data_IF_929374760940
#
_entry.id   IF_929374760940
#
_cell.length_a   1.000
_cell.length_b   1.000
_cell.length_c   1.000
_cell.angle_alpha   90.00
_cell.angle_beta   90.00
_cell.angle_gamma   90.00
#
_symmetry.space_group_name_H-M   'P 1'
#
loop_
_entity.id
_entity.type
_entity.pdbx_description
1 polymer ?
#
# COMPACT_ATOMS: atom_id res chain seq x y z
N UNK A 1 -7.57 -17.20 12.89
CA UNK A 1 -8.99 -17.74 11.91
C UNK A 1 -8.46 -18.14 10.81
N UNK A 2 -7.33 -17.23 10.20
CA UNK A 2 -6.84 -18.34 8.52
C UNK A 2 -6.63 -19.83 9.40
N UNK A 3 -6.14 -19.64 9.94
CA UNK A 3 -6.24 -21.41 10.75
C UNK A 3 -7.10 -22.09 10.34
N UNK A 4 -8.70 -22.11 10.48
CA UNK A 4 -9.49 -22.66 10.56
C UNK A 4 -10.45 -23.16 9.02
N UNK A 5 -10.94 -21.63 8.26
CA UNK A 5 -10.35 -21.83 6.82
C UNK A 5 -9.29 -22.60 6.43
N UNK A 6 -8.22 -22.73 7.23
CA UNK A 6 -6.87 -23.32 6.03
C UNK A 6 -7.02 -24.37 6.51
N UNK A 7 -7.94 -25.30 7.71
CA UNK A 7 -7.78 -26.45 7.85
C UNK A 7 -8.54 -27.27 6.56
N UNK A 8 -9.64 -26.78 6.79
CA UNK A 8 -10.98 -27.36 5.75
C UNK A 8 -10.25 -27.20 4.01
N UNK A 9 -9.98 -25.82 3.58
CA UNK A 9 -8.85 -25.74 2.24
C UNK A 9 -7.78 -26.37 2.26
N UNK A 10 -7.23 -26.87 3.39
CA UNK A 10 -5.87 -27.15 3.23
C UNK A 10 -5.90 -28.62 2.68
N UNK A 11 -7.12 -29.21 3.50
CA UNK A 11 -7.43 -30.75 3.04
C UNK A 11 -7.81 -30.39 1.60
N UNK A 12 -8.54 -29.47 1.09
CA UNK A 12 -9.11 -29.57 -0.41
C UNK A 12 -7.55 -29.14 -1.78
N UNK A 13 -7.17 -28.02 -0.97
CA UNK A 13 -5.97 -27.32 -1.73
C UNK A 13 -4.61 -28.04 -1.72
N UNK A 14 -4.19 -28.86 -0.89
CA UNK A 14 -2.69 -29.31 -1.22
C UNK A 14 -3.43 -30.37 -2.41
N UNK A 15 -4.24 -30.89 -2.63
CA UNK A 15 -4.69 -32.04 -3.79
C UNK A 15 -4.89 -31.10 -4.93
N UNK A 16 -5.68 -30.48 -5.04
CA UNK A 16 -5.79 -29.30 -6.57
C UNK A 16 -5.06 -28.66 -7.22
N UNK A 17 -3.75 -27.78 -6.50
CA UNK A 17 -3.12 -26.67 -7.03
C UNK A 17 -1.34 -27.16 -7.24
N UNK A 18 -1.03 -26.76 -8.39
CA UNK A 18 0.54 -26.56 -8.22
C UNK A 18 1.34 -26.22 -7.33
N UNK A 19 2.59 -26.89 -6.79
CA UNK A 19 3.02 -26.06 -6.05
C UNK A 19 4.10 -24.81 -7.06
N UNK A 20 3.87 -23.55 -6.22
CA UNK A 20 4.29 -22.79 -6.62
C UNK A 20 6.19 -22.75 -7.43
N UNK A 21 6.24 -22.70 -8.18
CA UNK A 21 7.56 -22.51 -8.81
C UNK A 21 8.63 -22.04 -7.83
N UNK A 22 9.97 -22.24 -7.27
CA UNK A 22 10.49 -21.38 -6.63
C UNK A 22 11.99 -21.54 -7.15
N UNK A 23 12.66 -20.45 -7.23
CA UNK A 23 13.92 -20.05 -8.44
C UNK A 23 14.26 -18.95 -7.02
N UNK A 24 15.46 -19.97 -6.47
CA UNK A 24 16.42 -18.71 -5.32
C UNK A 24 16.89 -17.22 -6.06
N UNK A 25 16.98 -16.40 -5.89
CA UNK A 25 17.67 -15.03 -6.03
C UNK A 25 18.47 -14.17 -4.86
N UNK A 26 18.97 -13.53 -4.95
CA UNK A 26 19.84 -12.51 -4.42
C UNK A 26 19.19 -11.47 -4.35
N UNK A 27 18.61 -10.34 -3.63
CA UNK A 27 18.25 -8.87 -3.76
C UNK A 27 19.01 -8.27 -3.55
N UNK A 28 19.88 -7.09 -4.40
CA UNK A 28 20.15 -5.73 -4.01
C UNK A 28 19.26 -4.94 -3.52
N UNK A 29 19.22 -4.27 -2.23
CA UNK A 29 20.92 -4.01 -1.80
C UNK A 29 21.44 -4.66 -0.63
N UNK A 30 20.81 -5.25 -0.14
CA UNK A 30 20.98 -6.31 1.47
C UNK A 30 21.59 -7.75 1.25
N UNK A 31 21.51 -8.24 -0.34
CA UNK A 31 21.41 -9.14 -0.59
C UNK A 31 21.01 -9.99 -0.02
N UNK A 32 19.35 -10.08 -0.01
CA UNK A 32 18.64 -10.86 0.83
C UNK A 32 18.41 -12.23 0.15
N UNK A 33 18.40 -13.35 0.37
CA UNK A 33 18.08 -14.40 -0.10
C UNK A 33 16.92 -14.57 0.02
N UNK A 34 16.14 -14.95 -0.99
CA UNK A 34 14.68 -15.05 -1.65
C UNK A 34 14.64 -16.07 -2.55
N UNK A 35 13.22 -16.70 -3.13
CA UNK A 35 12.98 -17.06 -3.68
C UNK A 35 11.86 -16.55 -5.05
N UNK A 36 11.80 -16.62 -6.38
CA UNK A 36 11.11 -15.93 -7.60
C UNK A 36 10.16 -17.27 -7.83
N UNK A 37 8.65 -17.00 -8.67
CA UNK A 37 8.16 -17.71 -9.36
C UNK A 37 8.32 -18.08 -10.96
N UNK A 38 8.97 -17.45 -11.05
CA UNK A 38 9.59 -17.64 -12.63
C UNK A 38 11.20 -17.98 -12.93
N UNK A 39 11.39 -18.14 -13.99
CA UNK A 39 12.16 -17.82 -14.46
C UNK A 39 12.99 -17.12 -15.05
N UNK A 40 11.89 -16.07 -15.85
CA UNK A 40 12.13 -15.19 -16.40
C UNK A 40 12.14 -14.05 -15.54
N UNK A 41 11.77 -13.91 -13.97
CA UNK A 41 12.18 -13.19 -12.57
C UNK A 41 13.20 -13.51 -12.30
N UNK A 42 13.78 -14.56 -12.40
CA UNK A 42 15.13 -14.81 -11.67
C UNK A 42 16.30 -14.58 -12.65
N UNK A 43 16.11 -14.69 -14.25
CA UNK A 43 16.61 -14.27 -14.92
C UNK A 43 16.92 -12.69 -15.02
N UNK A 44 15.76 -11.72 -14.96
CA UNK A 44 15.72 -10.78 -14.80
C UNK A 44 16.24 -9.70 -13.77
N UNK A 45 16.19 -10.19 -12.63
CA UNK A 45 16.83 -9.81 -11.37
C UNK A 45 18.41 -10.30 -11.32
N UNK A 46 18.80 -11.83 -11.75
CA UNK A 46 20.27 -11.71 -11.65
C UNK A 46 21.28 -11.07 -12.28
N UNK A 47 20.67 -11.45 -13.96
CA UNK A 47 21.49 -11.03 -15.17
C UNK A 47 21.14 -9.74 -15.52
N UNK A 48 19.85 -9.70 -15.97
CA UNK A 48 19.64 -8.69 -16.98
C UNK A 48 19.46 -7.43 -15.79
N UNK A 49 19.12 -6.59 -15.05
CA UNK A 49 19.17 -5.87 -14.51
C UNK A 49 20.84 -5.62 -14.68
N UNK A 50 21.78 -6.09 -14.26
CA UNK A 50 23.26 -5.99 -14.00
C UNK A 50 23.92 -5.93 -15.40
N UNK A 51 23.35 -5.75 -16.70
CA UNK A 51 23.40 -5.65 -17.93
C UNK A 51 24.25 -6.76 -18.89
N UNK A 52 24.23 -8.22 -18.52
CA UNK A 52 24.51 -9.52 -18.44
C UNK A 52 23.57 -9.79 -19.34
N UNK A 53 23.48 -10.67 -20.87
CA UNK A 53 22.57 -10.91 -21.95
C UNK A 53 23.09 -11.95 -21.84
N UNK A 54 22.77 -13.11 -21.26
CA UNK A 54 23.08 -14.25 -21.78
C UNK A 54 21.93 -15.26 -21.86
N UNK A 55 20.73 -14.73 -22.36
CA UNK A 55 19.51 -15.76 -22.63
C UNK A 55 18.99 -14.81 -23.73
N UNK A 56 19.50 -15.32 -25.09
CA UNK A 56 19.06 -14.60 -26.49
C UNK A 56 17.63 -14.26 -26.68
N UNK A 57 16.93 -15.64 -26.48
CA UNK A 57 15.36 -15.41 -26.60
C UNK A 57 14.97 -14.71 -25.81
N UNK A 58 15.41 -14.45 -24.99
CA UNK A 58 14.47 -13.54 -23.47
C UNK A 58 14.89 -12.33 -23.85
N UNK A 59 16.36 -11.94 -24.14
CA UNK A 59 16.44 -10.25 -23.95
C UNK A 59 15.75 -9.27 -24.49
N UNK A 60 15.40 -9.39 -26.11
CA UNK A 60 14.56 -8.83 -26.63
C UNK A 60 13.65 -8.25 -26.10
N UNK A 61 12.63 -8.96 -25.37
CA UNK A 61 11.21 -9.17 -24.80
C UNK A 61 11.39 -8.61 -23.67
N UNK A 62 12.77 -9.23 -22.89
CA UNK A 62 12.46 -8.42 -21.56
C UNK A 62 13.23 -6.76 -21.40
N UNK A 63 13.63 -6.42 -22.40
CA UNK A 63 14.27 -5.09 -23.17
C UNK A 63 12.95 -4.63 -23.09
N UNK A 64 12.23 -4.72 -24.24
CA UNK A 64 10.82 -4.26 -24.61
C UNK A 64 10.21 -3.52 -23.54
N UNK A 65 9.91 -4.70 -22.68
CA UNK A 65 8.80 -4.71 -21.03
C UNK A 65 9.78 -3.88 -20.41
N UNK A 66 10.95 -3.80 -20.16
CA UNK A 66 11.85 -3.29 -19.05
C UNK A 66 11.63 -1.66 -20.13
N UNK A 67 12.00 -1.28 -21.21
CA UNK A 67 11.77 -0.03 -21.61
C UNK A 67 10.52 0.74 -21.37
N UNK A 68 9.65 -0.17 -21.63
CA UNK A 68 7.70 -0.01 -21.13
C UNK A 68 7.64 0.29 -20.14
N UNK A 69 8.24 -0.22 -19.45
CA UNK A 69 8.10 0.01 -17.98
C UNK A 69 8.85 1.45 -17.31
N UNK A 70 10.28 1.86 -17.83
CA UNK A 70 10.72 3.13 -17.64
C UNK A 70 10.14 3.83 -18.45
N UNK A 71 9.29 3.86 -19.09
CA UNK A 71 8.33 4.95 -20.41
C UNK A 71 7.40 5.10 -19.50
N UNK A 72 6.71 4.50 -18.66
CA UNK A 72 5.12 4.30 -17.44
C UNK A 72 4.14 4.04 -18.74
N UNK A 73 4.83 2.92 -19.35
CA UNK A 73 3.53 2.34 -20.80
C UNK A 73 2.98 1.19 -20.27
N UNK A 74 3.21 0.60 -18.87
CA UNK A 74 2.45 -0.78 -18.44
C UNK A 74 1.11 -0.36 -17.80
N UNK A 75 0.13 -0.66 -18.48
CA UNK A 75 -1.20 -0.70 -18.01
C UNK A 75 -1.73 -1.83 -16.70
N UNK A 76 -2.30 -1.59 -15.77
CA UNK A 76 -2.74 -2.97 -15.05
C UNK A 76 -3.15 -4.02 -16.54
N UNK A 77 -3.80 -4.05 -17.28
CA UNK A 77 -4.05 -5.46 -18.23
C UNK A 77 -2.55 -5.72 -18.89
N UNK A 78 -1.90 -5.09 -19.12
CA UNK A 78 -0.63 -5.32 -19.91
C UNK A 78 0.36 -6.32 -18.54
N UNK A 79 0.55 -5.68 -17.04
CA UNK A 79 0.90 -6.37 -15.96
C UNK A 79 0.09 -7.72 -15.90
N UNK A 80 -1.27 -7.58 -15.94
CA UNK A 80 -2.05 -9.06 -15.78
C UNK A 80 -1.46 -9.75 -16.54
N UNK A 81 -1.17 -9.64 -18.13
CA UNK A 81 -0.81 -10.84 -19.32
C UNK A 81 0.72 -11.23 -18.55
N UNK A 82 1.79 -9.94 -18.33
CA UNK A 82 3.03 -10.62 -18.22
C UNK A 82 2.83 -11.51 -16.93
N UNK A 83 1.72 -10.82 -16.09
CA UNK A 83 1.77 -12.16 -14.62
C UNK A 83 1.16 -13.26 -15.15
N UNK A 84 0.37 -13.05 -15.99
CA UNK A 84 -0.15 -14.85 -17.16
C UNK A 84 0.46 -15.60 -17.55
N UNK A 85 1.69 -14.85 -18.18
CA UNK A 85 2.50 -15.26 -19.41
C UNK A 85 4.24 -16.15 -18.99
N UNK A 86 4.59 -14.90 -17.93
CA UNK A 86 5.59 -14.89 -17.02
C UNK A 86 6.17 -15.03 -15.78
N UNK A 87 5.16 -15.17 -14.71
CA UNK A 87 4.82 -15.10 -13.59
C UNK A 87 4.46 -13.82 -12.69
N UNK A 88 4.14 -13.77 -11.30
CA UNK A 88 3.63 -12.61 -10.51
C UNK A 88 5.05 -11.43 -10.52
N UNK A 89 6.15 -12.33 -10.27
CA UNK A 89 7.51 -11.72 -9.86
C UNK A 89 7.93 -10.52 -10.48
N UNK A 90 8.11 -11.25 -12.36
CA UNK A 90 8.33 -10.48 -13.11
C UNK A 90 7.18 -9.40 -13.25
N UNK A 91 6.13 -9.77 -13.44
CA UNK A 91 5.27 -8.35 -13.41
C UNK A 91 5.58 -7.15 -12.25
N UNK A 92 5.84 -7.75 -10.94
CA UNK A 92 6.20 -6.67 -9.73
C UNK A 92 7.28 -6.34 -9.63
N UNK A 93 8.53 -6.74 -10.21
CA UNK A 93 9.70 -6.17 -10.74
C UNK A 93 9.52 -5.13 -11.99
N UNK A 94 8.90 -5.27 -12.91
CA UNK A 94 8.16 -3.70 -13.82
C UNK A 94 7.43 -3.27 -13.21
N UNK A 95 6.41 -3.47 -12.25
CA UNK A 95 5.54 -2.50 -11.86
C UNK A 95 6.70 -1.35 -10.92
N UNK A 96 7.71 -2.01 -10.15
CA UNK A 96 8.60 -1.31 -9.17
C UNK A 96 9.40 -0.46 -9.74
N UNK A 97 9.89 -1.24 -11.19
CA UNK A 97 10.56 -0.35 -12.18
C UNK A 97 9.90 0.68 -12.64
N UNK A 98 8.95 0.78 -13.08
CA UNK A 98 7.75 1.58 -13.48
C UNK A 98 7.40 3.18 -12.37
N UNK A 99 7.18 2.49 -11.13
CA UNK A 99 6.87 3.22 -9.93
C UNK A 99 8.33 3.74 -9.38
N UNK A 100 9.70 3.04 -9.51
CA UNK A 100 10.84 4.47 -9.46
C UNK A 100 11.32 5.05 -10.32
N UNK A 101 11.21 4.83 -11.68
CA UNK A 101 11.40 6.00 -13.10
C UNK A 101 10.65 6.93 -12.76
N UNK A 102 9.80 7.15 -11.59
CA UNK A 102 9.17 8.74 -11.37
C UNK A 102 9.57 9.49 -10.53
N UNK A 103 9.73 10.74 -11.33
CA UNK A 103 10.94 11.71 -10.07
C UNK A 103 10.25 11.75 -8.78
N UNK A 104 8.93 12.05 -8.78
CA UNK A 104 8.73 12.21 -7.42
C UNK A 104 8.44 10.96 -6.31
N UNK A 105 8.28 9.89 -7.13
CA UNK A 105 8.70 8.59 -6.20
C UNK A 105 9.77 8.49 -5.48
N UNK A 106 10.91 8.81 -7.11
CA UNK A 106 12.40 8.36 -5.95
C UNK A 106 13.10 9.43 -5.43
N UNK A 107 12.30 10.45 -4.93
CA UNK A 107 12.47 11.26 -4.54
C UNK A 107 11.99 11.34 -3.00
N UNK A 108 10.56 11.40 -2.48
CA UNK A 108 10.34 10.39 -1.18
C UNK A 108 10.99 9.29 -1.04
N UNK A 109 11.02 8.22 -1.83
CA UNK A 109 12.07 7.34 -1.57
C UNK A 109 13.15 7.59 -0.81
N UNK A 110 14.00 8.64 -1.70
CA UNK A 110 15.52 8.41 -1.51
C UNK A 110 15.31 9.51 0.44
N UNK A 111 14.41 10.18 -0.07
CA UNK A 111 14.18 11.02 1.86
C UNK A 111 13.60 10.26 2.84
N UNK A 112 13.19 8.87 2.74
CA UNK A 112 12.79 7.65 3.16
C UNK A 112 13.98 6.51 3.65
N UNK A 113 14.86 6.84 3.01
CA UNK A 113 15.97 5.98 2.82
C UNK A 113 16.65 6.21 3.31
N UNK A 114 16.80 7.96 3.15
CA UNK A 114 17.89 8.57 4.36
C UNK A 114 17.92 8.68 5.17
N UNK A 115 16.52 9.01 6.00
CA UNK A 115 15.47 8.36 7.26
C UNK A 115 16.13 7.54 8.06
N UNK A 116 16.14 6.47 7.28
CA UNK A 116 16.26 4.94 7.42
C UNK A 116 17.96 4.99 7.52
N UNK A 117 18.99 5.23 6.97
CA UNK A 117 20.59 5.28 7.18
C UNK A 117 20.80 6.23 8.37
N UNK A 118 20.24 7.16 8.85
CA UNK A 118 20.71 7.67 10.13
C UNK A 118 20.34 7.09 11.71
N UNK A 119 21.53 6.21 12.03
CA UNK A 119 21.73 5.89 13.13
C UNK A 119 21.51 6.71 14.41
N UNK A 120 21.12 6.14 15.41
CA UNK A 120 20.51 6.75 16.83
C UNK A 120 19.94 8.41 16.35
N UNK A 121 19.31 8.49 15.29
CA UNK A 121 18.75 9.88 15.48
C UNK A 121 17.25 9.59 15.83
N UNK A 122 16.84 10.57 17.08
CA UNK A 122 16.07 10.67 17.36
C UNK A 122 15.13 12.02 17.21
N UNK A 123 14.24 11.79 16.55
CA UNK A 123 13.41 13.51 16.06
C UNK A 123 13.15 14.02 17.23
N UNK A 124 13.74 15.32 16.84
CA UNK A 124 13.35 16.35 17.84
C UNK A 124 11.45 16.54 18.36
N UNK A 125 11.33 16.56 19.14
CA UNK A 125 10.05 16.34 20.05
C UNK A 125 9.78 18.01 19.80
N UNK A 126 8.37 18.52 19.08
CA UNK A 126 7.71 19.75 18.81
C UNK A 126 5.98 19.05 18.89
N UNK A 127 5.77 20.89 19.34
CA UNK A 127 4.08 21.25 19.02
C UNK A 127 3.73 21.78 17.66
N UNK A 128 4.87 21.56 16.90
CA UNK A 128 4.64 22.17 15.30
C UNK A 128 4.59 20.95 14.19
N UNK A 129 4.53 19.54 15.06
CA UNK A 129 3.83 18.40 13.88
C UNK A 129 2.73 18.55 14.04
N UNK A 130 1.91 18.08 12.30
CA UNK A 130 1.12 17.63 12.24
C UNK A 130 0.25 17.32 13.39
N UNK A 131 -1.17 17.60 13.28
CA UNK A 131 -2.45 16.10 13.77
C UNK A 131 -2.19 15.43 13.11
N UNK A 132 -2.47 13.64 13.45
CA UNK A 132 -2.65 12.55 12.58
C UNK A 132 -4.02 12.05 12.74
N UNK A 133 -4.94 12.17 11.94
CA UNK A 133 -5.88 11.26 12.02
C UNK A 133 -5.45 9.89 11.60
N UNK A 134 -6.07 8.80 12.34
CA UNK A 134 -5.56 7.00 11.69
C UNK A 134 -7.12 6.53 11.81
N UNK A 135 -7.25 6.45 9.94
CA UNK A 135 -8.28 4.90 9.99
C UNK A 135 -7.84 3.84 9.84
N UNK A 136 -8.68 3.15 10.43
CA UNK A 136 -7.92 1.65 10.61
C UNK A 136 -8.32 0.94 8.96
N UNK A 137 -7.81 -0.62 9.25
CA UNK A 137 -8.18 -1.42 7.91
C UNK A 137 -9.34 -2.18 8.64
N UNK A 138 -9.84 -2.83 8.10
CA UNK A 138 -11.18 -4.18 7.76
C UNK A 138 -10.78 -5.31 9.00
N UNK A 139 -11.87 -5.00 9.82
CA UNK A 139 -11.67 -6.38 11.17
C UNK A 139 -10.64 -5.76 12.19
N UNK A 140 -9.92 -4.74 12.11
CA UNK A 140 -9.32 -4.23 13.66
C UNK A 140 -9.73 -4.73 14.48
N UNK A 141 -10.99 -4.97 14.73
CA UNK A 141 -11.02 -5.06 16.57
C UNK A 141 -11.39 -6.19 16.77
N UNK A 142 -11.95 -7.05 15.42
CA UNK A 142 -12.48 -8.89 15.45
C UNK A 142 -11.05 -9.39 15.24
N UNK A 143 -10.07 -8.84 14.90
CA UNK A 143 -8.57 -9.58 13.71
C UNK A 143 -7.58 -8.36 14.29
N UNK A 144 -7.04 -8.66 15.35
CA UNK A 144 -6.21 -7.43 16.18
C UNK A 144 -4.93 -7.98 15.98
N UNK A 145 -4.66 -9.56 15.15
CA UNK A 145 -2.90 -9.78 14.86
C UNK A 145 -3.46 -9.77 13.61
N UNK A 146 -3.99 -8.91 13.14
CA UNK A 146 -3.60 -8.51 11.47
C UNK A 146 -3.06 -6.79 11.23
N UNK A 147 -2.73 -6.17 12.65
CA UNK A 147 -2.19 -5.05 12.79
C UNK A 147 -3.01 -3.57 11.36
N UNK A 148 -4.09 -4.07 11.45
CA UNK A 148 -4.99 -3.35 10.76
C UNK A 148 -5.37 -2.25 11.71
N UNK A 149 -4.84 -2.28 12.89
CA UNK A 149 -5.24 -1.08 13.51
C UNK A 149 -4.68 -0.16 14.11
N UNK A 150 -3.51 -0.37 13.76
CA UNK A 150 -2.28 0.45 12.90
C UNK A 150 -1.59 1.08 14.81
N UNK A 151 -2.07 -0.29 15.58
CA UNK A 151 -1.36 -0.09 16.87
C UNK A 151 0.16 0.63 17.07
N UNK A 152 1.05 -0.41 17.10
CA UNK A 152 2.69 0.03 16.82
C UNK A 152 2.79 1.09 16.63
N UNK A 153 2.24 1.31 15.73
CA UNK A 153 2.47 2.96 14.35
C UNK A 153 1.52 4.14 15.69
N UNK A 154 0.89 3.74 16.62
CA UNK A 154 0.48 4.85 17.32
C UNK A 154 1.46 4.47 18.78
N UNK A 155 1.56 3.55 18.84
CA UNK A 155 2.57 4.05 20.20
C UNK A 155 4.22 4.51 19.37
N UNK A 156 4.29 3.91 18.30
CA UNK A 156 5.21 5.14 17.92
C UNK A 156 4.95 6.60 17.76
N UNK A 157 3.58 7.30 17.56
CA UNK A 157 3.73 8.52 17.33
C UNK A 157 3.33 9.04 18.84
N UNK A 158 3.21 8.26 19.82
CA UNK A 158 3.20 8.62 21.09
C UNK A 158 4.43 9.05 21.90
N UNK A 159 5.35 8.43 21.50
CA UNK A 159 6.87 8.50 21.92
C UNK A 159 7.31 8.92 21.45
N UNK A 160 7.13 9.61 20.11
CA UNK A 160 7.81 11.13 19.84
C UNK A 160 6.87 11.96 20.19
N UNK A 161 5.83 11.97 20.60
CA UNK A 161 5.09 13.20 21.43
C UNK A 161 4.20 13.56 20.02
N UNK A 162 4.17 13.21 18.54
CA UNK A 162 2.91 13.88 17.51
C UNK A 162 1.41 12.91 18.19
N UNK A 163 0.90 14.27 18.40
CA UNK A 163 -0.60 14.59 18.64
C UNK A 163 -1.40 13.64 17.43
N UNK A 164 -2.17 12.24 17.57
CA UNK A 164 -3.43 11.27 16.66
C UNK A 164 -4.59 11.43 17.94
N UNK A 165 -5.19 11.56 16.40
CA UNK A 165 -6.22 10.32 16.84
C UNK A 165 -6.85 9.36 16.30
N UNK A 166 -7.45 8.20 16.71
CA UNK A 166 -7.92 7.16 16.18
C UNK A 166 -9.21 7.50 15.95
N UNK A 167 -9.49 7.34 14.42
CA UNK A 167 -10.74 7.23 14.18
C UNK A 167 -11.77 6.02 13.88
N UNK A 168 -12.27 5.86 15.25
CA UNK A 168 -13.04 4.16 15.38
C UNK A 168 -14.17 4.20 14.24
N UNK A 169 -14.08 3.34 12.81
CA UNK A 169 -14.62 2.99 12.38
C UNK A 169 -15.77 1.73 12.50
N UNK A 170 -16.81 1.65 12.33
CA UNK A 170 -17.67 0.41 12.47
C UNK A 170 -16.39 -0.59 11.44
N UNK A 171 -16.52 -2.07 12.21
CA UNK A 171 -15.76 -3.04 12.46
C UNK A 171 -15.89 -3.92 11.26
N UNK A 172 -17.16 -3.88 10.65
CA UNK A 172 -17.41 -4.99 9.51
C UNK A 172 -18.67 -3.77 9.35
N UNK A 173 -18.85 -2.65 8.89
CA UNK A 173 -19.74 -1.88 8.03
C UNK A 173 -19.09 -1.70 6.76
N UNK A 174 -19.86 -1.36 5.90
CA UNK A 174 -19.91 -0.81 4.38
C UNK A 174 -18.86 0.30 4.13
N UNK A 175 -17.80 0.65 2.83
CA UNK A 175 -17.21 1.56 3.09
C UNK A 175 -17.63 3.05 2.82
N UNK A 176 -19.12 3.11 2.54
CA UNK A 176 -19.69 4.37 2.45
C UNK A 176 -20.11 5.02 3.86
N UNK A 177 -20.65 3.89 4.89
CA UNK A 177 -21.20 3.97 5.92
C UNK A 177 -19.91 4.97 7.24
N UNK A 178 -18.38 3.51 6.74
CA UNK A 178 -17.85 4.07 7.61
C UNK A 178 -16.43 5.46 7.13
N UNK A 179 -17.24 5.93 5.54
CA UNK A 179 -16.44 7.18 5.46
C UNK A 179 -17.33 7.96 6.07
N UNK A 180 -18.80 8.05 6.34
CA UNK A 180 -19.13 9.14 6.94
C UNK A 180 -19.02 9.77 7.98
N UNK A 181 -18.70 8.29 9.20
CA UNK A 181 -17.48 8.41 10.35
C UNK A 181 -16.02 8.78 9.86
N UNK A 182 -15.54 9.03 8.94
CA UNK A 182 -14.12 9.56 9.27
C UNK A 182 -14.53 10.90 8.42
N UNK A 183 -15.29 11.35 7.38
CA UNK A 183 -15.91 12.96 7.36
C UNK A 183 -16.34 13.48 8.32
N UNK A 184 -17.03 12.99 9.47
CA UNK A 184 -17.32 13.67 10.44
C UNK A 184 -16.08 14.28 11.58
N UNK A 185 -15.51 13.03 11.67
CA UNK A 185 -14.15 13.11 12.48
C UNK A 185 -13.04 14.16 11.95
N UNK A 186 -12.74 13.86 10.57
CA UNK A 186 -11.77 14.71 9.88
C UNK A 186 -12.58 16.18 10.21
N UNK A 187 -13.49 16.28 9.93
CA UNK A 187 -14.14 17.79 9.75
C UNK A 187 -13.87 18.08 10.81
N UNK A 188 -14.16 17.43 12.50
CA UNK A 188 -14.49 18.28 13.42
C UNK A 188 -12.63 18.26 13.85
N UNK A 189 -11.73 17.23 13.65
CA UNK A 189 -10.65 17.91 13.79
C UNK A 189 -9.93 18.64 13.22
N UNK A 190 -10.13 19.63 12.32
CA UNK A 190 -10.08 20.27 10.82
C UNK A 190 -10.16 21.76 11.52
N UNK A 191 -11.26 21.94 12.83
CA UNK A 191 -11.41 22.97 13.25
C UNK A 191 -9.94 23.47 14.97
N UNK A 192 -9.15 22.47 14.95
CA UNK A 192 -7.87 22.96 15.61
C UNK A 192 -7.37 23.50 14.75
N UNK A 193 -6.22 24.43 15.14
CA UNK A 193 -5.48 25.25 14.55
C UNK A 193 -3.90 24.58 13.83
N UNK A 194 -3.91 23.30 13.87
CA UNK A 194 -2.79 22.63 13.42
C UNK A 194 -3.12 21.78 12.51
N UNK A 195 -1.84 21.91 11.85
CA UNK A 195 -2.20 21.05 10.17
C UNK A 195 -2.84 19.56 10.20
N UNK A 196 -3.32 19.09 9.52
CA UNK A 196 -4.06 17.57 9.36
C UNK A 196 -3.58 16.89 8.43
N UNK A 197 -2.75 15.99 8.73
CA UNK A 197 -2.50 14.89 7.90
C UNK A 197 -3.40 13.81 8.44
N UNK A 198 -3.62 12.82 7.40
CA UNK A 198 -4.25 11.59 7.41
C UNK A 198 -3.59 9.97 7.42
N UNK A 199 -3.37 9.45 8.07
CA UNK A 199 -3.28 8.15 7.42
C UNK A 199 -3.68 6.90 7.95
N UNK A 200 -4.44 6.77 6.74
CA UNK A 200 -5.27 5.64 6.21
C UNK A 200 -4.48 4.08 5.93
N UNK A 201 -5.12 3.05 6.47
CA UNK A 201 -4.45 1.32 5.81
C UNK A 201 -5.79 0.83 5.33
N UNK A 202 -5.63 0.10 4.07
CA UNK A 202 -6.36 -1.33 3.64
C UNK A 202 -7.43 -0.73 3.36
N UNK A 203 -8.68 -1.26 3.74
CA UNK A 203 -10.32 -0.69 4.32
C UNK A 203 -10.26 0.80 4.36
N UNK A 204 -9.55 1.28 5.40
CA UNK A 204 -9.27 2.52 5.78
C UNK A 204 -8.90 3.72 4.30
N UNK A 205 -8.14 2.92 3.65
CA UNK A 205 -8.23 4.07 1.78
C UNK A 205 -9.23 4.26 1.47
N UNK A 206 -9.84 3.73 1.09
CA UNK A 206 -11.43 3.63 0.30
C UNK A 206 -12.44 4.46 1.03
N UNK A 207 -12.41 4.12 2.29
CA UNK A 207 -12.88 5.32 3.21
C UNK A 207 -12.86 6.44 3.14
N UNK A 208 -11.61 7.13 3.17
CA UNK A 208 -10.85 8.50 3.26
C UNK A 208 -11.12 8.96 1.59
N UNK A 209 -10.84 8.17 0.71
CA UNK A 209 -11.13 8.10 -0.46
C UNK A 209 -12.05 8.89 -0.69
N UNK A 210 -13.23 8.88 -0.22
CA UNK A 210 -14.39 8.56 -0.16
C UNK A 210 -14.77 10.15 1.28
N UNK A 211 -14.18 9.95 1.88
CA UNK A 211 -14.81 11.25 2.88
C UNK A 211 -14.45 11.97 2.14
N UNK A 212 -12.70 12.17 1.53
CA UNK A 212 -12.38 13.84 0.75
C UNK A 212 -13.03 13.69 -0.26
N UNK A 213 -13.76 12.94 -1.23
CA UNK A 213 -14.62 13.57 -2.15
C UNK A 213 -15.64 14.07 -1.72
N UNK A 214 -16.44 13.70 -0.62
CA UNK A 214 -17.55 14.71 -0.31
C UNK A 214 -16.65 15.66 0.37
N UNK A 215 -15.86 15.62 1.15
CA UNK A 215 -15.29 17.00 1.69
C UNK A 215 -15.03 18.11 0.52
N UNK A 216 -14.46 17.98 -0.66
CA UNK A 216 -14.19 18.74 -1.59
C UNK A 216 -15.07 19.06 -2.23
N UNK A 217 -16.55 18.54 -2.62
CA UNK A 217 -17.70 18.85 -2.92
C UNK A 217 -18.43 19.65 -2.33
N UNK A 218 -18.19 19.64 -0.79
CA UNK A 218 -19.01 20.81 -0.03
C UNK A 218 -17.84 21.81 0.10
N UNK A 219 -16.83 22.06 -0.34
CA UNK A 219 -15.71 22.93 -0.28
C UNK A 219 -14.90 23.31 0.81
N UNK A 220 -15.12 22.30 2.08
CA UNK A 220 -14.73 22.17 3.03
C UNK A 220 -13.79 21.08 3.32
N UNK A 221 -12.75 21.00 2.46
CA UNK A 221 -11.85 20.51 2.72
C UNK A 221 -10.44 21.14 3.35
N UNK A 222 -9.80 19.75 4.55
CA UNK A 222 -9.36 20.90 5.87
C UNK A 222 -7.98 20.18 5.90
N UNK A 223 -8.02 18.62 4.74
CA UNK A 223 -6.60 17.89 5.30
C UNK A 223 -5.53 18.47 4.58
N UNK A 224 -4.30 18.67 4.72
CA UNK A 224 -3.16 19.41 4.20
C UNK A 224 -2.25 17.69 3.87
N UNK A 225 -2.61 16.77 3.87
CA UNK A 225 -1.80 15.88 3.49
C UNK A 225 -2.73 14.11 3.55
N UNK A 226 -2.60 13.40 3.00
CA UNK A 226 -2.58 12.23 2.91
C UNK A 226 -1.62 11.25 2.59
N UNK A 227 -1.86 10.02 3.58
CA UNK A 227 -0.91 8.81 3.61
C UNK A 227 -1.80 7.80 3.56
N UNK A 228 -1.85 7.11 2.26
CA UNK A 228 -2.34 5.70 1.51
C UNK A 228 -1.28 5.10 1.91
N UNK A 229 -1.68 3.66 3.31
CA UNK A 229 -0.95 2.74 3.47
C UNK A 229 -1.37 1.18 3.10
N UNK A 230 -1.26 0.86 1.74
CA UNK A 230 -1.81 -0.60 1.13
C UNK A 230 -3.04 -0.78 0.81
N UNK A 231 -3.89 0.79 0.67
CA UNK A 231 -5.63 1.15 1.05
C UNK A 231 -6.16 0.24 -0.62
N UNK A 232 -6.96 -0.38 0.10
CA UNK A 232 -7.84 -1.16 -1.16
C UNK A 232 -8.48 -0.24 -2.01
N UNK A 233 -7.99 0.64 -2.74
CA UNK A 233 -8.70 1.98 -3.36
C UNK A 233 -9.80 1.19 -4.68
N UNK A 234 -8.87 0.70 -5.05
CA UNK A 234 -9.91 -0.08 -6.14
C UNK A 234 -10.72 -1.06 -6.25
N UNK A 235 -10.76 -1.40 -4.68
CA UNK A 235 -11.40 -3.00 -4.31
C UNK A 235 -9.94 -3.77 -4.03
N UNK A 236 -10.92 -5.11 -3.69
CA UNK A 236 -9.81 -6.19 -3.51
C UNK A 236 -10.11 -7.33 -4.82
N UNK A 237 -9.54 -8.28 -5.23
CA UNK A 237 -10.26 -9.66 -5.87
C UNK A 237 -10.52 -10.46 -4.38
N UNK A 238 -10.29 -10.32 -3.66
CA UNK A 238 -10.56 -11.22 -2.30
C UNK A 238 -12.01 -10.60 -2.14
N UNK A 239 -12.47 -9.80 -1.86
CA UNK A 239 -13.55 -9.59 -1.66
C UNK A 239 -14.66 -10.35 -2.87
N UNK A 240 -14.30 -9.89 -4.06
CA UNK A 240 -14.77 -10.40 -5.35
C UNK A 240 -15.23 -11.67 -5.29
N UNK A 241 -13.99 -12.52 -4.46
CA UNK A 241 -13.91 -14.38 -4.63
C UNK A 241 -14.90 -14.32 -3.15
N UNK A 242 -15.08 -13.94 -2.36
CA UNK A 242 -15.68 -13.84 -1.24
C UNK A 242 -17.50 -13.86 -1.40
N UNK A 243 -18.00 -12.66 -2.57
CA UNK A 243 -18.85 -11.99 -2.58
C UNK A 243 -19.24 -13.06 -3.61
N UNK A 244 -18.83 -14.00 -4.57
CA UNK A 244 -18.94 -14.98 -5.24
C UNK A 244 -20.36 -15.59 -4.96
N UNK A 245 -21.73 -16.00 -5.75
CA UNK A 245 -22.09 -16.87 -5.51
C UNK A 245 -22.31 -18.16 -5.08
N UNK A 246 -21.49 -19.08 -5.42
CA UNK A 246 -20.74 -20.28 -5.08
C UNK A 246 -20.10 -20.23 -3.95
N UNK A 247 -19.74 -19.37 -3.76
CA UNK A 247 -18.62 -19.10 -2.11
C UNK A 247 -19.60 -18.56 -1.38
N UNK A 248 -20.51 -17.92 -1.73
CA UNK A 248 -20.91 -16.89 -0.21
C UNK A 248 -21.90 -17.26 0.73
N UNK A 249 -22.82 -18.00 -0.08
CA UNK A 249 -23.37 -18.64 1.12
C UNK A 249 -22.59 -19.57 2.40
N UNK A 250 -21.28 -19.85 2.03
CA UNK A 250 -20.44 -20.91 2.81
C UNK A 250 -20.03 -19.54 3.76
N UNK A 251 -19.38 -18.43 3.23
CA UNK A 251 -18.26 -17.68 3.58
C UNK A 251 -19.62 -16.64 4.77
N UNK A 252 -20.60 -16.53 4.28
CA UNK A 252 -21.25 -15.47 5.42
C UNK A 252 -22.03 -17.03 6.33
N UNK A 253 -22.36 -17.91 6.18
CA UNK A 253 -22.11 -18.97 7.51
C UNK A 253 -21.04 -18.92 8.56
N UNK A 254 -19.82 -18.94 7.83
CA UNK A 254 -18.98 -19.14 8.66
C UNK A 254 -18.60 -17.46 9.23
N UNK A 255 -18.28 -16.79 8.80
CA UNK A 255 -18.72 -15.27 9.19
C UNK A 255 -19.36 -14.89 10.14
N UNK A 256 -21.00 -15.13 10.18
CA UNK A 256 -21.87 -15.29 10.96
C UNK A 256 -21.32 -15.93 12.53
N UNK A 257 -21.52 -17.77 12.21
CA UNK A 257 -20.28 -18.23 13.78
C UNK A 257 -19.43 -18.03 14.24
N UNK A 258 -18.55 -16.43 13.33
CA UNK A 258 -17.90 -16.18 14.02
C UNK A 258 -17.91 -14.90 14.86
N UNK A 259 -19.28 -14.23 14.77
CA UNK A 259 -19.56 -13.00 15.17
C UNK A 259 -18.83 -11.95 13.76
N UNK A 260 -18.59 -12.46 12.91
CA UNK A 260 -17.79 -11.36 11.83
C UNK A 260 -18.63 -10.78 10.81
N UNK A 261 -19.98 -11.47 10.63
CA UNK A 261 -20.63 -11.61 9.74
C UNK A 261 -22.26 -10.41 9.91
N UNK A 262 -22.29 -9.66 10.84
CA UNK A 262 -23.43 -8.74 11.25
C UNK A 262 -23.66 -8.17 9.67
N UNK A 263 -23.12 -8.08 8.97
CA UNK A 263 -23.34 -6.93 7.60
C UNK A 263 -22.52 -7.64 6.93
N UNK A 264 -22.89 -8.17 5.32
CA UNK A 264 -22.35 -8.70 4.43
C UNK A 264 -21.79 -8.07 3.45
N UNK A 265 -22.16 -6.73 4.02
CA UNK A 265 -21.92 -5.05 3.07
C UNK A 265 -20.44 -4.71 3.41
N UNK A 266 -20.02 -5.26 4.28
CA UNK A 266 -18.07 -4.98 4.70
C UNK A 266 -17.78 -5.47 3.51
N UNK A 267 -18.11 -6.86 3.26
CA UNK A 267 -17.51 -7.59 2.05
C UNK A 267 -18.01 -6.95 0.98
N UNK A 268 -19.55 -7.12 0.39
CA UNK A 268 -19.74 -6.57 -1.07
C UNK A 268 -19.35 -5.19 -1.10
N UNK A 269 -18.80 -4.17 0.04
CA UNK A 269 -18.45 -2.68 -0.28
C UNK A 269 -16.90 -2.40 -0.80
N UNK A 270 -16.42 -3.66 -0.25
CA UNK A 270 -15.04 -3.56 -1.00
C UNK A 270 -14.59 -4.55 -2.38
N UNK A 271 -16.12 -4.82 -2.90
CA UNK A 271 -15.61 -5.83 -4.19
C UNK A 271 -15.21 -4.80 -5.27
N UNK A 272 -14.31 -4.93 -6.85
CA UNK A 272 -13.71 -4.11 -7.21
C UNK A 272 -14.47 -3.61 -8.39
N UNK A 273 -15.32 -3.82 -8.70
CA UNK A 273 -16.50 -3.63 -9.40
C UNK A 273 -17.26 -2.07 -9.27
N UNK A 274 -17.49 -2.37 -7.52
CA UNK A 274 -18.12 -1.12 -6.62
C UNK A 274 -17.62 -0.11 -6.37
N UNK A 275 -16.17 -0.81 -5.86
CA UNK A 275 -15.19 0.26 -5.60
C UNK A 275 -14.66 1.05 -6.62
N UNK A 276 -14.54 0.67 -8.12
CA UNK A 276 -14.17 1.36 -9.36
C UNK A 276 -15.13 2.39 -9.58
N UNK A 277 -16.69 1.88 -9.64
CA UNK A 277 -17.82 2.72 -9.86
C UNK A 277 -17.42 4.20 -9.06
N UNK A 278 -17.63 3.83 -7.51
CA UNK A 278 -17.38 4.85 -6.39
C UNK A 278 -16.20 5.89 -6.59
N UNK A 279 -15.20 5.02 -7.06
CA UNK A 279 -13.60 5.93 -7.21
C UNK A 279 -14.00 6.97 -8.47
N UNK A 280 -14.73 6.38 -9.11
CA UNK A 280 -14.79 6.91 -10.89
C UNK A 280 -15.68 8.59 -10.25
N UNK A 281 -16.48 8.63 -9.05
CA UNK A 281 -17.15 9.97 -8.88
C UNK A 281 -16.33 10.84 -7.80
N UNK A 282 -14.96 10.18 -7.45
CA UNK A 282 -14.31 11.21 -6.40
C UNK A 282 -13.75 12.02 -6.95
N UNK A 283 -13.76 13.60 -6.96
CA UNK A 283 -12.22 13.99 -7.67
C UNK A 283 -11.62 14.87 -6.29
N UNK A 284 -9.92 14.24 -6.20
CA UNK A 284 -9.42 15.10 -5.47
C UNK A 284 -9.12 16.51 -5.80
N UNK A 285 -8.29 17.53 -5.11
CA UNK A 285 -8.26 18.70 -5.37
C UNK A 285 -6.71 18.73 -5.90
N UNK A 286 -6.36 18.97 -6.99
CA UNK A 286 -4.45 19.27 -6.91
C UNK A 286 -3.30 19.58 -6.09
N UNK A 287 -3.86 20.44 -5.25
CA UNK A 287 -3.65 21.16 -4.05
C UNK A 287 -2.95 19.65 -3.07
N UNK A 288 -3.95 18.84 -3.21
CA UNK A 288 -3.66 17.86 -1.65
C UNK A 288 -2.90 17.08 -2.35
N UNK A 289 -1.52 17.07 -0.79
CA UNK A 289 -0.33 15.65 -1.49
C UNK A 289 -0.82 14.54 -1.31
N UNK A 290 -0.87 13.53 -1.98
CA UNK A 290 -0.86 11.98 -1.55
C UNK A 290 -0.04 11.17 -1.56
N UNK A 291 0.33 10.67 -0.73
CA UNK A 291 1.11 9.49 -0.56
C UNK A 291 0.76 7.82 -0.52
N UNK A 292 0.67 7.09 -1.61
CA UNK A 292 0.37 5.58 -1.66
C UNK A 292 2.38 5.01 -1.08
N UNK A 293 1.61 4.13 0.14
CA UNK A 293 2.76 3.28 0.33
C UNK A 293 2.40 2.18 0.02
N UNK A 294 3.09 1.58 -0.67
CA UNK A 294 2.80 -0.09 -1.25
C UNK A 294 3.65 -0.70 -0.78
N UNK A 295 3.59 -1.96 -0.46
CA UNK A 295 3.87 -3.30 -0.17
C UNK A 295 4.42 -4.09 -1.91
N UNK A 296 5.41 -4.21 -1.42
CA UNK A 296 5.72 -5.19 -2.94
C UNK A 296 6.25 -6.84 -2.76
N UNK A 297 5.72 -7.37 -2.04
CA UNK A 297 6.36 -9.10 -1.95
C UNK A 297 6.62 -9.63 -2.98
N UNK A 298 8.01 -9.95 -3.82
CA UNK A 298 8.13 -11.77 -3.95
C UNK A 298 7.35 -12.62 -3.29
N UNK A 299 7.07 -13.74 -4.46
CA UNK A 299 6.71 -14.86 -4.06
C UNK A 299 7.28 -15.66 -2.75
N UNK A 300 8.61 -15.21 -2.43
CA UNK A 300 9.45 -16.06 -1.91
C UNK A 300 9.17 -15.05 -0.47
N UNK A 301 8.90 -13.74 -0.20
CA UNK A 301 9.00 -12.93 0.94
C UNK A 301 7.65 -12.85 1.10
N UNK A 302 6.51 -13.00 0.78
CA UNK A 302 5.01 -13.68 1.13
C UNK A 302 5.14 -13.90 2.80
N UNK A 303 4.72 -13.39 3.41
CA UNK A 303 4.25 -14.04 4.98
C UNK A 303 3.28 -15.42 5.19
N UNK A 304 3.53 -16.18 5.98
CA UNK A 304 2.41 -17.57 6.11
C UNK A 304 0.93 -16.62 6.35
N UNK A 305 0.95 -15.86 6.64
CA UNK A 305 -0.57 -15.28 6.89
C UNK A 305 -1.27 -14.84 5.26
N UNK A 306 0.14 -14.14 4.79
CA UNK A 306 -0.56 -13.49 3.67
C UNK A 306 -0.66 -14.35 2.22
N UNK A 307 -0.04 -15.82 2.45
CA UNK A 307 -0.02 -17.13 1.43
C UNK A 307 -1.25 -17.20 0.98
N UNK A 308 -2.35 -17.59 2.04
CA UNK A 308 -3.65 -17.66 1.00
C UNK A 308 -4.38 -16.62 0.13
N UNK A 309 -4.17 -15.26 0.51
CA UNK A 309 -4.13 -14.28 -0.26
C UNK A 309 -3.53 -14.05 -1.28
N UNK A 310 -1.76 -14.75 -1.84
CA UNK A 310 -1.09 -14.50 -2.49
C UNK A 310 -1.69 -15.47 -3.48
N UNK A 311 -2.36 -16.97 -2.60
CA UNK A 311 -2.52 -18.15 -4.10
C UNK A 311 -4.33 -17.23 -4.70
N UNK A 312 -4.68 -16.46 -3.88
CA UNK A 312 -5.96 -15.79 -4.54
C UNK A 312 -6.00 -14.31 -5.70
N UNK A 313 -4.71 -14.11 -5.61
CA UNK A 313 -4.32 -12.90 -6.52
C UNK A 313 -3.07 -12.97 -7.42
N UNK A 314 -2.34 -13.96 -7.26
CA UNK A 314 -1.02 -13.93 -7.97
C UNK A 314 -1.58 -14.18 -9.47
N UNK A 315 -2.18 -14.58 -9.68
CA UNK A 315 -2.34 -14.82 -11.33
C UNK A 315 -3.17 -13.46 -11.61
N UNK A 316 -3.89 -12.98 -11.18
CA UNK A 316 -4.75 -11.73 -11.25
C UNK A 316 -3.49 -10.37 -11.56
N UNK A 317 -2.45 -10.16 -11.88
CA UNK A 317 -1.52 -9.06 -11.21
C UNK A 317 -0.43 -8.84 -10.27
N UNK A 318 0.22 -7.88 -10.53
CA UNK A 318 1.20 -7.85 -9.35
C UNK A 318 0.49 -7.61 -8.03
N UNK A 319 0.59 -8.00 -6.65
CA UNK A 319 -0.66 -7.98 -5.67
C UNK A 319 0.51 -7.93 -4.45
N UNK A 320 0.26 -7.17 -3.02
CA UNK A 320 0.67 -7.03 -2.23
C UNK A 320 -0.08 -8.99 -1.57
N UNK A 321 -0.70 -9.62 -1.61
CA UNK A 321 -0.90 -11.16 -1.63
C UNK A 321 -2.82 -10.50 -0.68
N UNK A 322 -2.99 -9.21 -0.87
CA UNK A 322 -4.86 -8.49 -0.35
C UNK A 322 -5.30 -7.74 -1.61
N UNK A 323 -4.48 -7.22 -2.54
CA UNK A 323 -4.92 -6.21 -3.17
C UNK A 323 -3.85 -6.23 -4.58
N UNK A 324 -4.55 -5.90 -5.99
CA UNK A 324 -3.66 -5.38 -6.77
C UNK A 324 -2.91 -4.19 -6.59
N UNK A 325 -1.70 -4.58 -6.33
CA UNK A 325 -0.78 -2.99 -6.70
C UNK A 325 -1.45 -1.86 -7.23
N UNK A 326 -1.73 -2.34 -8.58
CA UNK A 326 -2.23 -1.07 -9.24
C UNK A 326 -3.61 -0.58 -8.81
N UNK A 327 -4.00 -1.53 -8.18
CA UNK A 327 -5.56 -1.01 -7.90
C UNK A 327 -5.11 -0.32 -6.24
N UNK A 328 -4.58 -0.11 -6.13
CA UNK A 328 -3.64 0.99 -4.49
C UNK A 328 -3.42 2.02 -5.33
N UNK A 329 -2.71 2.85 -6.14
CA UNK A 329 -2.61 3.15 -6.63
C UNK A 329 -3.34 5.09 -6.83
N UNK A 330 -3.32 5.75 -6.39
CA UNK A 330 -4.12 6.79 -6.68
C UNK A 330 -3.05 7.96 -8.14
N UNK A 331 -4.16 8.36 -9.10
CA UNK A 331 -3.32 9.09 -10.03
C UNK A 331 -2.87 10.41 -9.69
N UNK A 332 -1.83 10.97 -9.66
CA UNK A 332 -1.28 12.62 -9.93
C UNK A 332 -0.72 12.18 -8.32
N UNK A 333 -0.57 10.81 -7.79
CA UNK A 333 -0.02 11.13 -6.30
C UNK A 333 1.94 10.19 -5.98
N UNK A 334 2.05 10.64 -5.32
CA UNK A 334 3.83 10.02 -4.86
C UNK A 334 3.56 8.76 -4.41
N UNK A 335 4.50 7.71 -4.33
CA UNK A 335 4.22 6.49 -4.11
C UNK A 335 5.61 6.27 -3.56
N UNK A 336 5.85 5.33 -2.42
CA UNK A 336 6.64 4.74 -1.45
C UNK A 336 6.50 3.55 -1.59
N UNK A 337 7.30 2.79 -1.96
CA UNK A 337 7.81 1.29 -2.49
C UNK A 337 8.01 0.98 -0.71
N UNK A 338 7.74 -0.61 -0.15
CA UNK A 338 8.48 -1.13 0.60
C UNK A 338 8.84 -2.65 0.09
N UNK A 339 9.99 -2.91 -0.89
CA UNK A 339 9.95 -3.94 -1.54
C UNK A 339 10.36 -5.08 -0.11
N UNK A 340 10.20 -6.08 -0.34
CA UNK A 340 9.89 -7.47 0.03
C UNK A 340 9.16 -7.45 1.60
N UNK A 341 8.06 -6.24 1.78
CA UNK A 341 7.08 -6.82 2.57
C UNK A 341 5.48 -7.10 2.06
N UNK A 342 4.67 -8.01 2.68
CA UNK A 342 3.48 -8.15 1.89
C UNK A 342 2.61 -7.14 2.41
N UNK A 343 1.32 -7.17 2.32
CA UNK A 343 -0.04 -6.08 2.79
C UNK A 343 0.25 -6.21 4.69
N UNK A 344 0.66 -6.52 5.34
CA UNK A 344 0.68 -6.38 6.63
C UNK A 344 1.87 -5.08 7.23
N UNK A 345 2.87 -5.05 5.96
CA UNK A 345 3.85 -4.46 6.29
C UNK A 345 4.65 -5.08 7.35
N UNK A 346 5.01 -5.99 7.89
CA UNK A 346 5.15 -6.24 8.86
C UNK A 346 6.84 -6.65 8.91
N UNK A 347 7.61 -5.87 9.56
CA UNK A 347 8.96 -5.92 9.54
C UNK A 347 9.63 -6.24 10.75
N UNK A 348 11.19 -7.07 10.68
CA UNK A 348 11.60 -6.76 12.28
C UNK A 348 12.19 -5.53 12.89
N UNK A 349 12.51 -4.21 12.11
CA UNK A 349 12.62 -2.47 11.86
C UNK A 349 11.19 -2.13 11.90
N UNK A 350 10.29 -2.26 12.02
CA UNK A 350 8.86 -1.76 11.99
C UNK A 350 9.35 -0.18 12.67
N UNK A 351 9.45 -0.05 13.50
CA UNK A 351 9.93 1.33 14.59
C UNK A 351 10.79 2.29 13.01
N UNK A 352 11.69 1.63 12.85
CA UNK A 352 12.92 2.61 11.85
C UNK A 352 12.14 2.58 10.93
N UNK A 353 11.34 1.95 9.98
CA UNK A 353 11.04 1.89 8.75
C UNK A 353 9.57 2.89 8.94
N UNK A 354 8.83 2.91 9.58
CA UNK A 354 7.43 3.63 10.22
C UNK A 354 7.96 5.15 10.12
N UNK A 355 9.05 4.95 10.88
CA UNK A 355 9.61 6.50 11.54
C UNK A 355 10.15 7.49 9.62
N UNK A 356 11.11 6.24 9.10
CA UNK A 356 11.75 6.92 8.08
C UNK A 356 10.18 7.30 6.73
N UNK A 357 9.71 6.52 6.79
CA UNK A 357 8.58 7.05 5.89
C UNK A 357 7.33 7.87 6.21
N UNK A 358 7.20 8.03 7.79
CA UNK A 358 6.46 8.98 8.10
C UNK A 358 7.37 10.57 8.09
N UNK A 359 8.84 10.33 8.66
CA UNK A 359 9.03 11.79 8.17
C UNK A 359 9.03 12.27 6.88
N UNK A 360 9.08 10.98 5.57
CA UNK A 360 9.41 11.55 4.12
C UNK A 360 8.23 11.81 3.79
N UNK A 361 6.91 11.69 4.23
CA UNK A 361 5.58 11.66 4.17
C UNK A 361 5.20 12.99 4.66
N UNK A 362 5.99 13.71 5.63
CA UNK A 362 5.93 14.95 6.51
C UNK A 362 6.65 16.03 5.38
N UNK A 363 7.18 15.60 4.74
CA UNK A 363 8.47 16.48 4.20
C UNK A 363 7.52 16.25 2.90
N UNK A 364 7.16 15.30 2.00
CA UNK A 364 6.93 15.56 1.01
C UNK A 364 5.28 16.53 0.84
N UNK A 365 4.49 16.06 1.95
CA UNK A 365 3.29 17.33 2.40
C UNK A 365 3.74 18.84 2.81
N UNK A 366 4.93 19.07 3.01
CA UNK A 366 5.12 20.02 3.57
C UNK A 366 5.06 20.61 5.02
N UNK A 367 4.75 19.57 5.88
CA UNK A 367 4.89 19.27 7.29
C UNK A 367 5.82 19.32 7.86
N UNK A 368 6.87 19.05 7.92
CA UNK A 368 7.68 18.68 8.55
C UNK A 368 8.17 20.27 9.63
N UNK A 369 8.26 19.91 11.12
CA UNK A 369 8.71 21.23 11.88
C UNK A 369 9.79 21.95 11.32
N UNK A 370 9.63 22.99 11.46
CA UNK A 370 10.97 24.20 10.98
C UNK A 370 12.16 23.53 11.48
N UNK A 371 12.00 23.18 13.17
CA UNK A 371 13.58 22.43 13.88
C UNK A 371 14.42 21.52 13.25
N UNK A 372 12.98 20.50 12.55
CA UNK A 372 13.64 19.22 11.47
C UNK A 372 14.52 20.16 10.46
N UNK A 373 13.51 20.78 9.77
CA UNK A 373 13.82 21.41 8.53
C UNK A 373 14.97 21.86 8.19
N UNK A 374 15.76 22.72 9.44
CA UNK A 374 16.87 23.13 9.58
C UNK A 374 17.98 22.63 9.52
N UNK A 375 17.83 21.05 10.28
CA UNK A 375 18.66 19.84 10.69
C UNK A 375 19.25 19.21 9.09
N UNK A 376 17.56 19.16 8.29
CA UNK A 376 18.19 18.82 6.56
C UNK A 376 18.17 19.76 5.97
N UNK A 377 18.64 21.13 6.03
CA UNK A 377 18.63 21.97 5.06
C UNK A 377 19.90 21.19 3.98
N UNK A 378 20.22 19.95 4.10
CA UNK A 378 21.02 19.43 2.40
C UNK A 378 19.71 18.82 2.06
N UNK A 379 18.32 18.21 2.12
CA UNK A 379 17.17 18.15 0.99
C UNK A 379 16.58 19.35 0.58
N UNK A 380 16.68 20.68 1.09
CA UNK A 380 16.43 21.64 0.72
C UNK A 380 16.70 21.96 -0.87
N UNK A 381 17.94 21.53 -1.16
CA UNK A 381 18.50 22.13 -2.75
C UNK A 381 17.29 21.10 -3.46
N UNK A 382 16.45 20.15 -3.25
CA UNK A 382 16.16 19.24 -4.32
C UNK A 382 14.18 19.81 -4.18
N UNK A 383 13.73 20.76 -3.56
CA UNK A 383 12.36 20.91 -2.86
C UNK A 383 12.13 21.62 -4.19
N UNK A 384 9.95 20.74 -4.65
CA UNK A 384 9.73 21.07 -5.99
C UNK A 384 9.07 22.24 -6.17
N UNK A 385 8.85 23.17 -5.43
CA UNK A 385 7.97 24.49 -5.49
C UNK A 385 8.96 25.67 -5.70
N UNK A 386 9.80 25.57 -6.55
CA UNK A 386 10.45 26.80 -7.03
C UNK A 386 9.70 26.39 -8.86
N UNK A 387 8.99 27.16 -9.61
CA UNK A 387 8.66 27.54 -10.94
C UNK A 387 9.48 28.11 -11.88
N UNK A 388 10.51 28.28 -11.46
CA UNK A 388 11.39 29.28 -11.89
C UNK A 388 13.01 29.56 -12.62
N UNK A 389 13.09 28.04 -12.92
CA UNK A 389 14.26 27.30 -13.51
C UNK A 389 14.00 26.75 -14.88
N UNK A 390 12.83 27.11 -15.86
CA UNK A 390 13.33 27.09 -17.27
C UNK A 390 13.17 28.04 -18.24
N UNK A 391 14.41 29.16 -18.29
CA UNK A 391 14.61 29.83 -19.30
C UNK A 391 15.49 29.33 -19.90
#
# INVERSE_FOLDING_TARGET
>A
MAWLIDRVWLLISRFLFSKIPQYSVRIPPDDTETTVDSENAQYFVQDFLSGRRNRPQSDPFLQELYDAALENRLSADHLAEVTRNHGTDLALLLLHAQIENRPENKRIQQVSDHFRELENWEPPQSSDYPHIAIVPGWMYEKLPDTGADLREQRTILEELGIDHTFVETEDDSSVEDNAAIVDQVVTKLATNSKPLLVLSCSKGGSETALAIGRMERRGSLAIRGWWNVSGIILGTPIADRLDHWSIRWYAKRVFVRNGWGKNWESVSSMCRERSRQRFREIRFPESLPIVNHVALPLSGLVTPEGFEGYRWTRDLGPTDTTSLITDQLIPNSATLSEFGLDHRLRSPNMRKNFVASLFAVLWYCDLLPPKVTKQFSILSQQHPCDPQQEN
#
